data_IF_259011888586
#
_entry.id   IF_259011888586
#
_cell.length_a   1.000
_cell.length_b   1.000
_cell.length_c   1.000
_cell.angle_alpha   90.00
_cell.angle_beta   90.00
_cell.angle_gamma   90.00
#
_symmetry.space_group_name_H-M   'P 1'
#
loop_
_entity.id
_entity.type
_entity.pdbx_description
1 polymer ?
#
# COMPACT_ATOMS: atom_id res chain seq x y z
N UNK A 1 31.82 8.10 5.46
CA UNK A 1 30.32 7.02 6.06
C UNK A 1 28.76 8.38 5.33
N UNK A 2 28.65 8.98 5.85
CA UNK A 2 27.51 10.27 5.40
C UNK A 2 27.54 10.68 4.03
N UNK A 3 29.03 10.92 3.53
CA UNK A 3 28.64 10.70 2.25
C UNK A 3 28.29 10.39 1.65
N UNK A 4 28.93 8.79 1.47
CA UNK A 4 28.12 7.55 1.02
C UNK A 4 27.23 7.18 0.52
N UNK A 5 26.36 7.38 1.59
CA UNK A 5 25.18 7.34 2.67
C UNK A 5 24.14 8.05 1.63
N UNK A 6 24.55 9.69 1.70
CA UNK A 6 23.81 10.50 0.30
C UNK A 6 23.77 10.24 -0.79
N UNK A 7 24.94 10.11 -1.65
CA UNK A 7 24.86 9.40 -2.98
C UNK A 7 24.21 8.26 -3.07
N UNK A 8 24.18 7.38 -2.29
CA UNK A 8 23.15 6.48 -2.80
C UNK A 8 21.96 6.57 -2.09
N UNK A 9 21.60 7.13 -1.43
CA UNK A 9 20.15 7.47 -1.45
C UNK A 9 19.75 8.30 -2.61
N UNK A 10 21.08 9.65 -2.53
CA UNK A 10 20.64 10.41 -3.99
C UNK A 10 20.28 9.82 -5.14
N UNK A 11 20.94 8.84 -5.19
CA UNK A 11 21.12 8.02 -6.92
C UNK A 11 19.82 7.24 -7.16
N UNK A 12 19.49 6.66 -6.51
CA UNK A 12 18.05 5.86 -6.05
C UNK A 12 16.75 6.25 -6.12
N UNK A 13 16.84 7.49 -5.57
CA UNK A 13 15.69 8.24 -5.74
C UNK A 13 15.85 8.88 -6.72
N UNK A 14 16.95 9.50 -7.76
CA UNK A 14 17.05 10.01 -9.35
C UNK A 14 16.40 9.03 -9.84
N UNK A 15 16.85 7.69 -9.91
CA UNK A 15 16.70 6.35 -10.76
C UNK A 15 14.85 6.10 -10.72
N UNK A 16 14.49 6.24 -9.27
CA UNK A 16 13.17 5.97 -9.21
C UNK A 16 12.20 6.92 -9.99
N UNK A 17 13.00 8.12 -9.93
CA UNK A 17 11.98 9.16 -10.59
C UNK A 17 11.98 8.87 -12.20
N UNK A 18 13.05 8.78 -12.95
CA UNK A 18 13.77 8.37 -14.35
C UNK A 18 12.50 7.46 -14.59
N UNK A 19 12.73 6.59 -13.81
CA UNK A 19 11.99 5.10 -14.00
C UNK A 19 10.34 5.92 -14.10
N UNK A 20 10.01 6.65 -12.80
CA UNK A 20 8.29 7.19 -12.94
C UNK A 20 8.18 7.51 -14.42
N UNK A 21 8.88 8.72 -14.80
CA UNK A 21 8.88 9.31 -15.89
C UNK A 21 8.48 8.87 -17.43
N UNK A 22 9.69 7.83 -17.23
CA UNK A 22 9.88 6.98 -18.24
C UNK A 22 8.43 6.41 -18.77
N UNK A 23 8.07 6.12 -17.81
CA UNK A 23 6.55 5.00 -17.77
C UNK A 23 5.39 5.67 -17.81
N UNK A 24 5.19 6.98 -17.61
CA UNK A 24 4.32 8.49 -17.74
C UNK A 24 4.21 8.60 -19.02
N UNK A 25 5.50 8.61 -19.61
CA UNK A 25 5.64 8.78 -21.30
C UNK A 25 5.20 7.84 -22.36
N UNK A 26 6.00 6.64 -21.63
CA UNK A 26 6.02 5.56 -22.88
C UNK A 26 4.19 4.74 -22.81
N UNK A 27 3.86 5.55 -21.57
CA UNK A 27 2.25 4.07 -21.00
C UNK A 27 2.17 2.85 -21.90
N UNK A 28 3.05 2.05 -21.02
CA UNK A 28 3.15 0.83 -21.86
C UNK A 28 1.73 -0.12 -21.01
N UNK A 29 1.27 -0.93 -21.90
CA UNK A 29 -0.50 -1.05 -21.61
C UNK A 29 -1.57 -0.47 -21.82
N UNK A 30 -1.51 0.49 -22.26
CA UNK A 30 -2.61 1.39 -22.84
C UNK A 30 -3.29 0.54 -23.96
N UNK A 31 -3.13 -0.90 -24.54
CA UNK A 31 -4.11 -1.56 -25.24
C UNK A 31 -4.72 -2.27 -25.29
N UNK A 32 -4.69 -2.40 -24.06
CA UNK A 32 -5.54 -3.51 -23.25
C UNK A 32 -6.41 -2.92 -21.92
N UNK A 33 -7.07 -1.51 -22.00
CA UNK A 33 -8.03 -0.96 -21.25
C UNK A 33 -8.84 -0.06 -22.00
N UNK A 34 -9.43 -0.27 -23.15
CA UNK A 34 -10.76 0.25 -22.98
C UNK A 34 -12.01 -0.30 -22.35
N UNK A 35 -11.82 -0.11 -20.96
CA UNK A 35 -12.68 -0.21 -20.23
C UNK A 35 -13.02 0.98 -19.50
N UNK A 36 -14.60 1.61 -19.87
CA UNK A 36 -14.87 3.13 -19.53
C UNK A 36 -14.99 2.85 -17.81
N UNK A 37 -14.07 2.87 -16.98
CA UNK A 37 -13.62 3.33 -15.59
C UNK A 37 -14.18 4.62 -15.46
N UNK A 38 -15.55 5.09 -15.17
CA UNK A 38 -16.29 6.66 -15.20
C UNK A 38 -15.15 7.23 -14.57
N UNK A 39 -14.82 8.67 -14.97
CA UNK A 39 -14.43 9.69 -14.21
C UNK A 39 -15.47 10.36 -13.33
N UNK A 40 -15.06 8.97 -12.03
CA UNK A 40 -15.35 9.93 -10.96
C UNK A 40 -14.02 10.50 -10.13
N UNK A 41 -13.95 11.90 -9.86
CA UNK A 41 -13.14 12.75 -9.93
C UNK A 41 -12.38 11.90 -8.19
N UNK A 42 -11.62 11.46 -8.35
CA UNK A 42 -10.66 11.07 -7.55
C UNK A 42 -9.70 12.06 -7.37
N UNK A 43 -9.79 13.00 -6.18
CA UNK A 43 -8.65 14.07 -5.69
C UNK A 43 -7.52 13.39 -5.45
N UNK A 44 -6.48 14.20 -5.99
CA UNK A 44 -4.82 13.60 -5.79
C UNK A 44 -4.89 13.83 -4.27
N UNK A 45 -5.34 14.64 -3.91
CA UNK A 45 -5.47 15.26 -2.05
C UNK A 45 -6.04 13.77 -1.22
N UNK A 46 -7.14 13.24 -1.85
CA UNK A 46 -7.90 12.41 -0.99
C UNK A 46 -6.97 11.26 -0.87
N UNK A 47 -6.74 10.70 -2.19
CA UNK A 47 -5.37 9.26 -2.36
C UNK A 47 -4.13 9.88 -1.34
N UNK A 48 -3.76 11.10 -1.51
CA UNK A 48 -2.50 11.42 -0.43
C UNK A 48 -2.79 11.00 0.95
N UNK A 49 -4.26 11.54 1.39
CA UNK A 49 -4.39 11.71 2.72
C UNK A 49 -4.85 10.08 3.12
N UNK A 50 -5.28 9.17 2.07
CA UNK A 50 -5.38 7.92 1.84
C UNK A 50 -4.42 7.16 2.48
N UNK A 51 -2.95 7.62 1.59
CA UNK A 51 -1.67 7.37 1.79
C UNK A 51 -1.06 7.39 3.09
N UNK A 52 -1.55 8.88 3.98
CA UNK A 52 -1.05 9.04 5.27
C UNK A 52 -1.87 8.76 6.34
N UNK A 53 -2.81 8.58 6.27
CA UNK A 53 -3.83 7.13 7.14
C UNK A 53 -3.37 6.20 7.17
N UNK A 54 -3.19 5.43 6.09
CA UNK A 54 -2.57 4.52 5.90
C UNK A 54 -0.98 3.81 6.66
N UNK A 55 -0.29 5.22 6.39
CA UNK A 55 1.01 5.04 7.22
C UNK A 55 0.88 5.55 8.72
N UNK A 56 -0.10 5.54 10.03
CA UNK A 56 -0.34 5.91 11.23
C UNK A 56 -1.58 4.50 11.22
N UNK A 57 -1.84 3.26 10.97
CA UNK A 57 -2.74 2.18 11.64
C UNK A 57 -3.04 2.27 13.07
N UNK A 58 -4.33 2.71 13.30
CA UNK A 58 -4.78 2.13 14.45
C UNK A 58 -4.64 1.17 15.13
N UNK A 59 -4.59 0.15 14.36
CA UNK A 59 -4.05 -1.62 15.23
C UNK A 59 -3.61 -2.31 14.19
N UNK A 60 -1.85 -2.59 14.80
CA UNK A 60 -0.84 -3.13 14.44
C UNK A 60 -1.37 -4.30 13.36
N UNK A 61 -1.80 -5.74 14.59
CA UNK A 61 -1.96 -6.57 14.72
C UNK A 61 -3.45 -6.49 12.78
N UNK A 62 -4.25 -5.19 13.14
CA UNK A 62 -4.90 -5.56 11.89
C UNK A 62 -4.41 -5.13 10.66
N UNK A 63 -3.73 -4.36 10.71
CA UNK A 63 -2.78 -3.80 9.43
C UNK A 63 -2.03 -4.88 9.15
N UNK A 64 -1.65 -6.18 9.47
CA UNK A 64 -1.43 -7.19 8.86
C UNK A 64 -1.47 -8.23 8.05
N UNK A 65 -3.45 -8.08 8.07
CA UNK A 65 -4.49 -8.56 7.66
C UNK A 65 -5.64 -7.48 6.83
N UNK A 66 -5.39 -6.52 6.90
CA UNK A 66 -6.68 -5.58 6.57
C UNK A 66 -5.77 -3.93 6.21
N UNK A 67 -6.42 -3.32 5.37
CA UNK A 67 -5.73 -2.14 4.79
C UNK A 67 -6.91 -1.25 4.75
N UNK A 68 -7.01 0.12 5.62
CA UNK A 68 -7.98 1.36 4.97
C UNK A 68 -7.48 1.72 3.94
N UNK A 69 -9.26 1.71 3.02
CA UNK A 69 -10.03 2.14 2.10
C UNK A 69 -10.88 3.07 1.85
N UNK A 70 -10.93 3.97 1.63
CA UNK A 70 -12.13 4.58 1.70
C UNK A 70 -13.49 4.81 0.36
N UNK A 71 -14.55 4.04 0.51
CA UNK A 71 -15.23 3.66 -0.89
C UNK A 71 -16.14 4.89 -0.55
N UNK A 72 -17.00 5.34 -1.62
CA UNK A 72 -17.79 6.14 -1.69
C UNK A 72 -18.82 5.78 -1.88
N UNK A 73 -19.54 5.02 -1.41
CA UNK A 73 -21.22 4.90 -1.04
C UNK A 73 -22.07 6.18 -1.21
N UNK A 74 -22.81 5.56 -2.47
CA UNK A 74 -24.51 6.72 -2.31
C UNK A 74 -25.54 6.03 -1.43
N UNK A 75 -25.90 7.25 -0.50
CA UNK A 75 -26.99 7.32 0.11
C UNK A 75 -27.71 7.89 0.16
N UNK A 76 -29.02 7.47 0.19
CA UNK A 76 -30.32 8.23 -0.16
C UNK A 76 -30.05 9.71 0.74
N UNK A 77 -30.52 10.93 0.06
CA UNK A 77 -30.72 11.85 0.72
C UNK A 77 -30.98 12.31 1.94
N UNK A 78 -29.91 13.07 2.84
CA UNK A 78 -30.40 13.24 4.09
C UNK A 78 -31.19 14.33 5.01
N UNK A 79 -31.86 15.01 3.57
CA UNK A 79 -32.60 16.23 3.57
C UNK A 79 -33.49 15.87 2.06
N UNK A 80 -34.91 15.70 2.45
CA UNK A 80 -35.97 15.42 1.05
C UNK A 80 -36.83 16.84 1.33
N UNK A 81 -36.95 17.71 0.36
CA UNK A 81 -37.90 19.00 0.52
C UNK A 81 -39.00 18.67 0.79
N UNK A 82 -40.21 19.17 1.62
CA UNK A 82 -41.49 18.60 1.55
C UNK A 82 -42.26 18.56 -0.09
N UNK A 83 -42.33 17.24 -0.14
CA UNK A 83 -43.31 17.48 -1.64
C UNK A 83 -42.44 16.82 -2.97
N UNK A 84 -41.16 16.53 -2.37
CA UNK A 84 -40.40 16.11 -3.80
C UNK A 84 -40.37 14.41 -3.18
N UNK A 85 -40.61 13.24 -4.05
CA UNK A 85 -40.09 11.53 -3.64
C UNK A 85 -38.84 11.46 -3.34
N UNK A 86 -37.86 10.89 -2.30
CA UNK A 86 -36.90 10.50 -2.32
C UNK A 86 -35.75 9.85 -3.15
N UNK A 87 -36.59 9.08 -3.97
CA UNK A 87 -36.19 8.57 -5.10
C UNK A 87 -36.00 9.22 -6.80
N UNK A 88 -36.00 10.31 -6.55
CA UNK A 88 -35.94 11.74 -8.06
C UNK A 88 -34.76 12.15 -7.30
N UNK A 89 -34.22 12.94 -5.89
CA UNK A 89 -33.03 13.16 -5.58
C UNK A 89 -31.56 12.48 -5.60
N UNK A 90 -30.73 13.33 -6.21
CA UNK A 90 -29.34 13.07 -6.41
C UNK A 90 -29.14 12.43 -4.91
N UNK A 91 -28.34 11.03 -5.15
CA UNK A 91 -27.71 9.81 -3.92
C UNK A 91 -26.55 11.06 -3.55
N UNK A 92 -26.20 11.38 -2.18
CA UNK A 92 -25.54 11.82 -1.36
C UNK A 92 -24.38 10.79 -1.10
N UNK A 93 -23.13 11.01 -2.03
CA UNK A 93 -21.69 10.35 -1.78
C UNK A 93 -20.93 10.62 -0.77
N UNK A 94 -20.85 9.93 0.25
CA UNK A 94 -20.59 9.59 1.17
C UNK A 94 -19.80 8.91 1.22
N UNK A 95 -18.37 9.68 1.82
CA UNK A 95 -17.03 8.64 1.91
C UNK A 95 -17.09 8.06 3.12
N UNK A 96 -17.14 6.57 3.30
CA UNK A 96 -17.16 6.15 4.38
C UNK A 96 -16.05 4.82 4.34
N UNK A 97 -15.25 5.09 5.45
CA UNK A 97 -13.93 4.16 5.40
C UNK A 97 -14.32 2.64 5.95
N UNK A 98 -13.77 1.84 5.29
CA UNK A 98 -14.07 0.43 4.88
C UNK A 98 -12.47 -0.37 5.04
N UNK A 99 -12.29 -1.42 5.66
CA UNK A 99 -11.66 -2.26 5.88
C UNK A 99 -11.61 -3.17 4.75
N UNK A 100 -10.66 -3.18 3.94
CA UNK A 100 -10.27 -4.12 2.78
C UNK A 100 -9.13 -5.30 2.94
N UNK A 101 -9.32 -6.22 2.98
CA UNK A 101 -9.01 -7.52 3.60
C UNK A 101 -6.96 -6.92 2.55
N UNK A 102 -6.19 -7.48 3.02
CA UNK A 102 -5.05 -7.04 2.26
C UNK A 102 -4.07 -6.37 3.78
N UNK A 103 -2.44 -6.43 3.40
CA UNK A 103 -1.47 -6.21 3.89
C UNK A 103 -0.94 -4.25 3.79
N UNK A 104 -1.66 -3.82 5.39
CA UNK A 104 -1.02 -2.70 5.35
C UNK A 104 0.76 -2.33 4.86
N UNK A 105 1.32 -2.21 3.98
CA UNK A 105 2.79 -2.51 4.06
C UNK A 105 3.18 -1.15 4.42
N UNK A 106 2.46 -0.10 4.33
CA UNK A 106 2.83 1.21 4.45
C UNK A 106 3.55 1.80 6.12
N UNK A 107 1.73 1.27 6.53
CA UNK A 107 1.75 1.27 8.43
C UNK A 107 2.94 0.50 9.16
N UNK A 108 3.07 -0.77 8.31
CA UNK A 108 3.93 -1.75 9.14
C UNK A 108 5.58 -1.35 9.06
N UNK A 109 5.71 -1.03 7.82
CA UNK A 109 6.98 -0.05 7.67
C UNK A 109 7.40 1.09 8.46
N UNK A 110 5.98 2.19 8.68
CA UNK A 110 6.49 3.20 9.49
C UNK A 110 6.38 2.61 10.50
N UNK A 111 5.61 1.72 11.69
CA UNK A 111 5.67 1.07 12.77
C UNK A 111 7.08 0.57 12.58
N UNK A 112 7.63 -0.54 12.01
CA UNK A 112 8.78 -1.10 11.95
C UNK A 112 10.12 -0.30 12.61
N UNK A 113 10.19 1.08 11.66
CA UNK A 113 11.14 1.71 11.29
C UNK A 113 11.31 3.05 12.50
N UNK A 114 9.89 3.23 13.43
CA UNK A 114 9.59 4.06 14.36
C UNK A 114 10.19 3.19 15.47
N UNK A 115 9.75 1.80 15.39
CA UNK A 115 10.31 1.15 16.63
C UNK A 115 11.66 0.60 16.93
N UNK A 116 12.01 0.16 15.67
CA UNK A 116 14.03 -0.04 15.10
C UNK A 116 14.62 1.25 15.82
N UNK A 117 14.23 2.60 15.31
CA UNK A 117 14.55 4.00 15.39
C UNK A 117 14.71 4.11 17.18
N UNK A 118 13.50 3.57 18.29
CA UNK A 118 13.52 3.86 19.73
C UNK A 118 14.35 2.82 20.26
N UNK A 119 14.33 1.71 19.54
CA UNK A 119 15.01 0.81 20.43
C UNK A 119 16.54 0.47 20.01
N UNK A 120 17.17 1.62 19.49
CA UNK A 120 18.47 1.84 18.84
C UNK A 120 19.08 2.99 19.92
N UNK A 121 17.82 4.04 20.51
CA UNK A 121 18.23 5.03 21.48
C UNK A 121 18.63 4.36 22.84
N UNK A 122 17.73 2.69 23.28
CA UNK A 122 17.48 2.22 24.13
C UNK A 122 18.87 1.24 24.72
N UNK A 123 19.79 1.35 23.93
CA UNK A 123 21.11 1.24 23.81
C UNK A 123 21.12 -0.35 24.51
N UNK A 124 21.56 -0.87 25.89
CA UNK A 124 22.28 -1.94 26.37
C UNK A 124 20.87 -3.02 26.82
N UNK A 125 19.37 -1.96 27.10
CA UNK A 125 18.57 -2.78 27.34
C UNK A 125 17.70 -3.76 25.94
N UNK A 126 18.11 -2.77 24.70
CA UNK A 126 17.71 -3.58 23.86
C UNK A 126 18.37 -4.74 23.09
N UNK A 127 19.67 -4.68 23.47
CA UNK A 127 20.39 -5.87 22.91
C UNK A 127 19.56 -7.56 23.06
N UNK A 128 18.53 -8.02 23.86
CA UNK A 128 17.95 -8.86 23.36
C UNK A 128 17.14 -8.90 22.67
N UNK A 129 16.56 -7.67 22.31
CA UNK A 129 15.23 -7.57 21.03
C UNK A 129 16.37 -7.52 19.82
N UNK A 130 17.28 -6.81 19.61
CA UNK A 130 17.69 -6.58 18.44
C UNK A 130 18.07 -8.47 18.17
N UNK A 131 18.37 -9.29 19.01
CA UNK A 131 19.19 -10.44 18.84
C UNK A 131 18.18 -10.92 18.38
N UNK A 132 16.80 -11.25 19.22
CA UNK A 132 15.74 -11.46 18.41
C UNK A 132 15.28 -11.34 17.29
N UNK A 133 15.21 -10.27 16.97
CA UNK A 133 15.21 -9.62 15.11
C UNK A 133 16.11 -9.96 14.20
N UNK A 134 17.58 -9.96 15.24
CA UNK A 134 18.03 -10.60 13.89
C UNK A 134 17.67 -12.26 13.38
N UNK A 135 17.64 -13.00 14.61
CA UNK A 135 17.83 -14.43 13.98
C UNK A 135 16.49 -14.83 13.15
N UNK A 136 15.10 -13.98 13.36
CA UNK A 136 14.39 -13.92 12.88
C UNK A 136 14.46 -13.38 11.35
N UNK A 137 14.94 -12.33 11.25
CA UNK A 137 15.52 -12.12 10.09
C UNK A 137 16.13 -13.67 9.29
N UNK A 138 17.01 -14.44 9.58
CA UNK A 138 18.00 -14.94 9.34
C UNK A 138 17.32 -15.83 8.78
N UNK A 139 16.02 -16.36 9.67
CA UNK A 139 14.83 -17.36 9.62
C UNK A 139 14.12 -17.05 7.87
N UNK A 140 13.38 -15.80 8.38
CA UNK A 140 13.19 -14.94 7.09
C UNK A 140 13.38 -15.65 5.68
N UNK A 141 14.72 -15.25 5.75
CA UNK A 141 15.34 -14.98 4.16
C UNK A 141 15.82 -16.73 4.24
N UNK A 142 15.87 -17.63 4.59
CA UNK A 142 15.92 -19.00 4.81
C UNK A 142 14.64 -19.69 4.25
N UNK A 143 13.34 -19.21 4.82
CA UNK A 143 12.14 -19.66 4.17
C UNK A 143 11.81 -18.11 2.87
N UNK A 144 12.35 -17.56 3.06
CA UNK A 144 12.02 -16.75 1.13
C UNK A 144 12.68 -17.40 0.67
N UNK A 145 13.89 -18.21 0.51
CA UNK A 145 14.96 -18.96 -0.37
C UNK A 145 14.09 -20.33 -0.54
N UNK A 146 13.31 -20.85 0.74
CA UNK A 146 12.33 -21.97 -0.32
C UNK A 146 11.28 -21.83 -1.07
N UNK A 147 11.22 -20.52 -0.91
CA UNK A 147 9.73 -20.48 -1.71
C UNK A 147 9.98 -19.54 -2.92
N UNK A 148 10.88 -19.33 -3.33
CA UNK A 148 11.86 -18.59 -4.74
C UNK A 148 12.45 -19.54 -5.06
N UNK A 149 12.40 -20.58 -4.40
CA UNK A 149 13.00 -22.16 -5.19
C UNK A 149 12.46 -22.76 -6.67
N UNK A 150 12.57 -22.76 -7.56
CA UNK A 150 11.88 -22.67 -8.92
C UNK A 150 10.72 -23.46 -9.28
N UNK A 151 10.44 -24.35 -8.27
CA UNK A 151 9.06 -25.03 -8.40
C UNK A 151 7.70 -24.13 -8.64
N UNK A 152 7.88 -22.97 -7.63
CA UNK A 152 6.99 -21.98 -7.77
C UNK A 152 6.81 -21.36 -9.00
N UNK A 153 8.02 -20.63 -9.79
CA UNK A 153 8.35 -20.26 -10.94
C UNK A 153 7.58 -20.61 -12.07
N UNK A 154 7.90 -21.89 -12.23
CA UNK A 154 7.24 -22.60 -13.25
C UNK A 154 5.90 -23.64 -13.33
N UNK A 155 5.38 -23.31 -12.10
CA UNK A 155 3.74 -23.67 -11.60
C UNK A 155 2.98 -22.09 -12.43
N UNK A 156 3.74 -21.16 -12.20
CA UNK A 156 3.10 -19.58 -12.14
C UNK A 156 3.41 -19.48 -14.08
N UNK A 157 4.14 -19.91 -14.54
CA UNK A 157 4.70 -19.63 -15.98
C UNK A 157 3.69 -20.79 -16.63
N UNK A 158 3.21 -22.04 -16.22
CA UNK A 158 2.58 -22.85 -16.96
C UNK A 158 1.21 -22.34 -16.93
N UNK A 159 0.51 -21.74 -15.27
CA UNK A 159 -1.09 -21.10 -15.40
C UNK A 159 -1.18 -20.10 -15.99
N UNK A 160 -0.29 -18.95 -16.52
CA UNK A 160 -0.21 -18.17 -17.67
C UNK A 160 -0.40 -18.81 -19.08
N UNK A 161 0.23 -19.72 -19.53
CA UNK A 161 0.06 -19.85 -20.99
C UNK A 161 -0.87 -20.97 -21.14
N UNK A 162 -1.74 -21.48 -19.75
CA UNK A 162 -3.21 -21.74 -20.15
C UNK A 162 -4.10 -20.94 -20.15
N UNK A 163 -3.76 -19.99 -20.47
CA UNK A 163 -4.96 -18.74 -20.38
C UNK A 163 -4.81 -17.79 -21.78
N UNK A 164 -3.69 -18.36 -21.99
CA UNK A 164 -3.79 -17.64 -23.79
C UNK A 164 -4.20 -18.95 -24.62
#
# INVERSE_FOLDING_TARGET
MTRMIAYYVASTMLAAFVGIIVVAIFSPGKQILETDVSKIGVSGLDTFLDFVRNMFPENIVQACFQLHRTVRIAQPPRFVPLGVNASELEPDIIRKLQYSDGLNIFGIIVFCSAFGLFAGFMGETTVIMVDFFSVLNVLTMKLAYLVMCPIGGEFIGSSRSSRE
#
